data_IF_201617048436
#
_entry.id   IF_201617048436
#
_cell.length_a   1.000
_cell.length_b   1.000
_cell.length_c   1.000
_cell.angle_alpha   90.00
_cell.angle_beta   90.00
_cell.angle_gamma   90.00
#
_symmetry.space_group_name_H-M   'P 1'
#
loop_
_entity.id
_entity.type
_entity.pdbx_description
1 polymer ?
#
# COMPACT_ATOMS: atom_id res chain seq x y z
N UNK A 1 -20.45 -10.41 3.53
CA UNK A 1 -19.59 -11.41 3.97
C UNK A 1 -18.28 -11.78 3.13
N UNK A 2 -17.23 -11.12 3.51
CA UNK A 2 -16.07 -10.88 3.18
C UNK A 2 -15.86 -12.30 2.42
N UNK A 3 -15.20 -12.60 1.21
CA UNK A 3 -14.68 -13.75 0.94
C UNK A 3 -13.94 -14.17 0.07
N UNK A 4 -12.78 -14.65 0.42
CA UNK A 4 -10.90 -14.78 -0.40
C UNK A 4 -10.92 -15.86 -1.75
N UNK A 5 -10.96 -14.97 -2.66
CA UNK A 5 -10.60 -15.90 -4.13
C UNK A 5 -9.41 -15.90 -4.72
N UNK A 6 -9.02 -16.89 -5.16
CA UNK A 6 -7.71 -16.79 -5.90
C UNK A 6 -8.23 -16.86 -7.21
N UNK A 7 -9.24 -15.93 -7.80
CA UNK A 7 -9.84 -16.37 -9.15
C UNK A 7 -10.82 -15.09 -9.25
N UNK A 8 -10.04 -14.55 -10.63
CA UNK A 8 -10.78 -13.57 -11.38
C UNK A 8 -11.76 -14.13 -12.71
N UNK A 9 -12.90 -13.87 -12.29
CA UNK A 9 -14.03 -14.30 -13.18
C UNK A 9 -14.39 -13.64 -14.35
N UNK A 10 -13.40 -13.97 -15.81
CA UNK A 10 -13.88 -13.29 -16.77
C UNK A 10 -14.15 -14.30 -17.82
N UNK A 11 -15.19 -13.98 -18.33
CA UNK A 11 -16.74 -14.24 -18.99
C UNK A 11 -16.33 -15.82 -20.03
N UNK A 12 -15.06 -16.51 -20.03
CA UNK A 12 -15.48 -17.93 -20.72
C UNK A 12 -14.08 -18.64 -20.09
N UNK A 13 -13.12 -18.08 -19.10
CA UNK A 13 -12.12 -18.57 -18.43
C UNK A 13 -11.45 -18.30 -16.74
N UNK A 14 -11.73 -19.10 -16.03
CA UNK A 14 -10.84 -19.18 -15.00
C UNK A 14 -9.29 -19.17 -14.93
N UNK A 15 -8.81 -17.86 -14.74
CA UNK A 15 -7.62 -17.46 -14.46
C UNK A 15 -7.20 -17.50 -13.38
N UNK A 16 -5.79 -18.05 -13.23
CA UNK A 16 -5.05 -18.36 -11.63
C UNK A 16 -4.36 -17.37 -11.73
N UNK A 17 -4.47 -16.31 -11.01
CA UNK A 17 -3.43 -15.21 -10.60
C UNK A 17 -2.62 -15.53 -9.83
N UNK A 18 -0.89 -15.52 -10.30
CA UNK A 18 -0.17 -16.15 -9.33
C UNK A 18 0.12 -14.53 -8.32
N UNK A 19 1.27 -15.04 -7.28
CA UNK A 19 1.75 -13.80 -6.25
C UNK A 19 2.35 -13.14 -6.55
N UNK A 20 3.38 -12.19 -6.42
CA UNK A 20 4.52 -11.38 -7.21
C UNK A 20 4.79 -11.22 -5.93
N UNK A 21 6.48 -11.13 -6.36
CA UNK A 21 7.34 -10.32 -5.47
C UNK A 21 8.27 -9.55 -6.20
N UNK A 22 9.45 -8.76 -6.11
CA UNK A 22 10.15 -8.01 -6.86
C UNK A 22 11.25 -8.89 -7.25
N UNK A 23 12.24 -8.68 -8.63
CA UNK A 23 13.28 -9.46 -8.76
C UNK A 23 14.16 -9.38 -8.20
N UNK A 24 14.89 -8.30 -8.14
CA UNK A 24 15.71 -7.32 -7.12
C UNK A 24 15.47 -6.53 -5.99
N UNK A 25 16.49 -6.44 -4.83
CA UNK A 25 16.07 -5.01 -3.87
C UNK A 25 16.24 -3.63 -4.88
N UNK A 26 15.04 -2.82 -4.09
CA UNK A 26 15.70 -1.35 -4.28
C UNK A 26 15.57 -0.45 -2.61
N UNK A 27 16.59 0.18 -3.00
CA UNK A 27 16.96 1.23 -1.83
C UNK A 27 16.22 2.44 -2.38
N UNK A 28 15.89 3.09 -1.05
CA UNK A 28 15.10 4.42 -0.52
C UNK A 28 16.40 5.20 0.30
N UNK A 29 16.45 6.52 0.13
CA UNK A 29 17.06 7.25 1.00
C UNK A 29 16.54 8.43 0.77
N UNK A 30 16.12 9.06 2.39
CA UNK A 30 15.87 10.27 2.23
C UNK A 30 15.37 10.61 3.65
N UNK A 31 14.19 11.99 4.26
CA UNK A 31 13.91 12.05 5.17
C UNK A 31 11.98 11.78 5.78
N UNK A 32 12.46 11.34 7.02
CA UNK A 32 10.85 11.23 7.21
C UNK A 32 10.52 12.40 7.65
N UNK A 33 8.38 12.57 6.91
CA UNK A 33 8.48 14.27 6.97
C UNK A 33 7.55 14.50 8.52
N UNK A 34 7.70 13.69 9.16
CA UNK A 34 7.29 14.41 10.56
C UNK A 34 8.56 14.05 11.60
N UNK A 35 8.94 13.14 11.63
CA UNK A 35 10.63 13.21 12.06
C UNK A 35 11.75 14.03 11.81
N UNK A 36 11.39 14.42 10.86
CA UNK A 36 12.75 15.13 9.88
C UNK A 36 14.19 14.35 10.09
N UNK A 37 14.17 12.72 10.22
CA UNK A 37 15.39 12.17 10.69
C UNK A 37 15.64 11.24 9.27
N UNK A 38 17.07 11.11 8.91
CA UNK A 38 17.08 10.58 7.77
C UNK A 38 17.12 8.95 7.88
N UNK A 39 16.51 8.45 6.74
CA UNK A 39 16.22 7.02 6.60
C UNK A 39 16.56 6.71 5.31
N UNK A 40 16.54 5.26 5.78
CA UNK A 40 16.99 4.10 4.73
C UNK A 40 16.06 3.45 4.65
N UNK A 41 15.25 2.52 3.42
CA UNK A 41 14.02 1.28 3.21
C UNK A 41 15.29 0.81 2.34
N UNK A 42 15.13 -0.56 2.62
CA UNK A 42 15.65 -1.59 1.64
C UNK A 42 14.54 -2.49 1.18
N UNK A 43 13.91 -2.61 0.20
CA UNK A 43 12.45 -3.32 -0.65
C UNK A 43 13.24 -4.69 -0.49
N UNK A 44 13.08 -5.76 -0.07
CA UNK A 44 13.57 -7.14 -0.67
C UNK A 44 12.45 -7.87 -1.51
N UNK A 45 13.06 -8.91 -2.35
CA UNK A 45 11.74 -10.05 -2.59
C UNK A 45 11.58 -10.80 -1.65
N UNK A 46 10.53 -11.49 -1.16
CA UNK A 46 10.62 -12.12 -0.23
C UNK A 46 9.38 -13.72 -0.86
N UNK A 47 9.35 -14.51 -0.11
CA UNK A 47 9.07 -15.86 -0.36
C UNK A 47 7.41 -15.60 -0.49
N UNK A 48 6.75 -16.33 -1.34
CA UNK A 48 4.89 -17.09 -1.36
C UNK A 48 4.73 -16.41 -0.08
N UNK A 49 3.51 -16.03 0.46
CA UNK A 49 2.85 -16.14 1.57
C UNK A 49 3.00 -15.69 2.44
N UNK A 50 4.57 -14.62 2.29
CA UNK A 50 5.12 -13.71 3.35
C UNK A 50 4.62 -12.73 3.52
N UNK A 51 3.95 -11.93 3.14
CA UNK A 51 3.48 -10.92 2.99
C UNK A 51 3.97 -9.85 2.48
N UNK A 52 3.39 -8.69 2.90
CA UNK A 52 4.51 -7.19 3.55
C UNK A 52 4.45 -7.55 4.48
N UNK A 53 5.75 -7.21 4.99
CA UNK A 53 6.27 -6.59 6.09
C UNK A 53 7.21 -5.86 6.41
N UNK A 54 7.61 -4.86 7.80
CA UNK A 54 8.35 -4.15 7.79
C UNK A 54 9.36 -4.47 8.87
N UNK A 55 10.77 -4.05 8.84
CA UNK A 55 11.46 -4.98 9.85
C UNK A 55 12.82 -3.34 10.13
N UNK A 56 12.59 -3.34 11.59
CA UNK A 56 13.19 -2.09 12.05
C UNK A 56 14.60 -2.79 12.28
N UNK A 57 15.66 -2.40 11.58
CA UNK A 57 16.96 -2.43 11.55
C UNK A 57 17.94 -1.53 12.52
N UNK A 58 17.50 -0.69 12.76
CA UNK A 58 18.19 -0.11 13.63
C UNK A 58 17.77 -0.82 15.44
N UNK A 59 16.85 -0.94 15.92
CA UNK A 59 16.64 -2.11 16.71
C UNK A 59 17.31 -2.93 17.02
N UNK A 60 17.93 -3.58 17.97
CA UNK A 60 18.31 -4.86 18.53
C UNK A 60 17.40 -5.96 18.22
N UNK A 61 17.73 -7.34 17.65
CA UNK A 61 16.64 -8.15 17.40
C UNK A 61 16.04 -8.04 16.11
N UNK A 62 16.68 -6.59 15.33
CA UNK A 62 15.26 -6.74 14.23
C UNK A 62 13.89 -6.80 14.29
N UNK A 63 13.13 -6.34 15.23
CA UNK A 63 11.76 -6.46 15.12
C UNK A 63 11.14 -6.52 14.17
N UNK A 64 9.93 -7.31 13.03
CA UNK A 64 9.29 -7.46 11.80
C UNK A 64 8.16 -6.92 12.41
N UNK A 65 7.34 -6.06 11.53
CA UNK A 65 5.68 -5.62 12.07
C UNK A 65 5.23 -5.88 10.85
N UNK A 66 3.95 -6.40 10.61
CA UNK A 66 3.16 -7.42 9.49
C UNK A 66 2.57 -6.06 8.84
N UNK A 67 2.46 -5.46 7.50
CA UNK A 67 1.85 -4.19 7.41
C UNK A 67 0.07 -4.89 7.07
N UNK A 68 -0.31 -5.26 8.51
CA UNK A 68 -1.79 -5.65 8.21
C UNK A 68 -2.52 -4.62 9.18
N UNK A 69 -3.65 -4.57 8.78
CA UNK A 69 -4.71 -3.65 9.87
C UNK A 69 -5.07 -3.76 10.85
N UNK A 70 -4.68 -4.57 11.54
CA UNK A 70 -4.42 -5.14 13.08
C UNK A 70 -3.50 -4.67 13.61
N UNK A 71 -2.55 -4.27 12.46
CA UNK A 71 -1.16 -3.61 13.22
C UNK A 71 -1.13 -1.82 13.46
N UNK A 72 -2.42 -1.37 12.62
CA UNK A 72 -2.10 0.08 12.96
C UNK A 72 -3.11 0.67 13.79
N UNK A 73 -1.92 1.42 14.16
CA UNK A 73 -2.05 1.82 16.39
C UNK A 73 -2.41 3.60 16.13
N UNK A 74 -2.07 4.44 15.10
CA UNK A 74 -2.05 5.41 14.97
C UNK A 74 -2.82 5.75 13.51
N UNK A 75 -3.31 6.99 13.27
CA UNK A 75 -4.09 7.35 11.85
C UNK A 75 -3.96 8.79 11.69
N UNK A 76 -3.37 9.68 12.43
CA UNK A 76 -3.02 11.19 13.13
C UNK A 76 -1.61 11.36 12.27
N UNK A 77 -2.19 12.00 11.24
CA UNK A 77 -0.84 12.94 10.29
C UNK A 77 -0.87 11.59 8.95
N UNK A 78 -0.18 10.50 9.51
CA UNK A 78 -0.10 9.07 8.90
C UNK A 78 -0.72 7.87 9.10
N UNK A 79 -0.34 6.72 8.28
CA UNK A 79 -0.67 5.47 8.72
C UNK A 79 0.26 4.73 9.67
N UNK A 80 0.22 4.65 10.69
CA UNK A 80 1.63 3.83 11.51
C UNK A 80 1.30 2.62 12.04
N UNK A 81 2.20 1.54 11.54
CA UNK A 81 2.08 0.62 12.36
C UNK A 81 3.20 -0.13 13.53
N UNK A 82 2.76 -0.86 14.82
CA UNK A 82 3.55 -1.28 15.52
C UNK A 82 3.32 -2.44 16.11
N UNK A 83 4.33 -3.39 16.82
CA UNK A 83 4.23 -4.56 16.91
C UNK A 83 6.08 -4.88 17.44
N UNK A 84 5.73 -5.60 18.52
CA UNK A 84 6.86 -6.20 18.69
C UNK A 84 8.17 -5.33 19.25
N UNK A 85 7.33 -4.29 20.29
CA UNK A 85 8.26 -2.75 21.09
C UNK A 85 8.84 -1.84 19.77
N UNK A 86 8.40 -2.25 18.55
CA UNK A 86 8.80 -0.80 17.31
C UNK A 86 7.35 -0.56 16.70
N UNK A 87 7.46 0.59 16.48
CA UNK A 87 6.76 1.13 15.18
C UNK A 87 7.15 2.08 14.01
N UNK A 88 6.35 1.87 13.29
CA UNK A 88 6.56 2.86 12.17
C UNK A 88 5.80 3.53 10.99
N UNK A 89 6.30 4.96 10.85
CA UNK A 89 4.60 5.67 10.47
C UNK A 89 5.14 5.64 9.24
N UNK A 90 3.95 6.72 8.79
CA UNK A 90 4.19 7.10 6.80
C UNK A 90 4.47 5.87 6.35
N UNK A 91 3.72 4.96 6.06
CA UNK A 91 3.53 3.66 5.04
C UNK A 91 2.96 3.65 3.88
N UNK A 92 1.66 4.91 4.07
CA UNK A 92 1.17 4.64 3.01
C UNK A 92 1.55 4.78 1.59
N UNK A 93 2.25 5.49 1.19
CA UNK A 93 2.71 5.73 -0.08
C UNK A 93 3.32 4.49 -0.39
N UNK A 94 4.41 4.19 0.16
CA UNK A 94 5.46 3.19 -0.22
C UNK A 94 4.37 1.60 -0.77
N UNK A 95 2.98 1.42 0.24
CA UNK A 95 2.61 0.61 0.52
C UNK A 95 1.48 0.72 -1.12
N UNK A 96 1.19 2.16 -0.98
CA UNK A 96 0.47 1.65 -2.22
C UNK A 96 0.84 1.76 -3.57
N UNK A 97 2.39 2.51 -3.71
CA UNK A 97 3.35 1.79 -4.98
C UNK A 97 3.50 0.18 -4.92
N UNK A 98 3.78 -0.46 -3.97
CA UNK A 98 3.39 -1.72 -3.98
C UNK A 98 2.57 -2.48 -4.54
N UNK A 99 1.18 -1.85 -3.90
CA UNK A 99 -0.10 -2.95 -4.68
C UNK A 99 -0.19 -2.15 -6.13
N UNK A 100 0.43 -0.87 -6.39
CA UNK A 100 -0.18 -0.65 -7.64
C UNK A 100 0.97 -1.78 -8.92
N UNK A 101 1.98 -2.06 -8.69
CA UNK A 101 2.86 -2.80 -8.86
C UNK A 101 2.61 -4.31 -8.88
N UNK A 102 1.46 -4.18 -7.81
CA UNK A 102 1.11 -5.87 -7.77
C UNK A 102 1.64 -6.81 -7.04
N UNK A 103 2.74 -6.26 -6.16
CA UNK A 103 3.59 -6.84 -5.19
C UNK A 103 2.84 -7.12 -3.97
N UNK A 104 2.93 -8.86 -4.21
CA UNK A 104 2.40 -9.73 -3.19
C UNK A 104 3.19 -9.89 -1.26
N UNK A 105 4.40 -9.66 -2.11
CA UNK A 105 5.44 -10.50 -0.64
C UNK A 105 6.70 -9.43 -1.05
N UNK A 106 6.99 -8.67 -0.08
CA UNK A 106 7.95 -7.70 0.18
C UNK A 106 8.76 -7.98 1.60
N UNK A 107 9.78 -8.21 1.98
CA UNK A 107 10.15 -7.89 3.56
C UNK A 107 11.08 -5.92 3.36
N UNK A 108 10.34 -5.18 4.03
CA UNK A 108 10.82 -3.60 3.83
C UNK A 108 12.10 -3.32 4.65
N UNK A 109 13.15 -3.38 5.03
CA UNK A 109 14.23 -3.33 5.61
C UNK A 109 14.15 -1.49 6.08
N UNK A 110 14.04 -1.06 7.44
CA UNK A 110 14.00 0.56 7.24
C UNK A 110 15.25 0.85 8.43
N UNK A 111 16.62 1.71 8.64
CA UNK A 111 17.14 2.06 9.42
C UNK A 111 16.12 2.81 10.42
N UNK A 112 14.98 3.39 10.49
CA UNK A 112 14.09 4.24 11.46
C UNK A 112 12.84 4.37 11.62
N UNK A 113 12.45 4.67 12.46
CA UNK A 113 10.70 4.89 12.92
C UNK A 113 9.44 5.36 11.90
N UNK A 114 10.19 5.75 10.63
CA UNK A 114 9.01 6.50 9.21
C UNK A 114 9.41 6.41 7.73
N UNK A 115 8.95 5.61 7.32
CA UNK A 115 9.01 5.86 5.90
C UNK A 115 9.61 7.23 5.17
N UNK A 116 10.62 7.19 4.36
CA UNK A 116 11.33 8.50 3.42
C UNK A 116 9.74 9.41 2.91
N UNK A 117 10.19 10.77 2.80
CA UNK A 117 9.03 11.52 2.38
C UNK A 117 8.92 11.32 0.80
N UNK A 118 9.99 11.14 0.37
CA UNK A 118 10.83 11.41 -0.92
C UNK A 118 10.44 12.52 -1.74
N UNK A 119 8.91 12.69 -2.57
CA UNK A 119 8.77 13.63 -3.39
C UNK A 119 7.43 14.15 -2.70
N UNK A 120 6.90 13.03 -1.70
CA UNK A 120 5.22 13.38 -1.51
C UNK A 120 4.42 12.94 -1.97
N UNK A 121 4.89 11.85 -2.91
CA UNK A 121 4.16 11.15 -3.20
C UNK A 121 4.19 9.32 -3.54
N UNK A 122 3.82 9.03 -4.46
CA UNK A 122 4.13 7.49 -4.48
C UNK A 122 4.69 7.28 -6.00
N UNK A 123 5.28 8.41 -6.47
CA UNK A 123 6.07 8.22 -7.98
C UNK A 123 7.44 7.91 -8.24
N UNK A 124 8.11 8.43 -6.65
CA UNK A 124 9.58 7.89 -6.58
C UNK A 124 10.26 6.47 -6.88
N UNK A 125 8.74 5.79 -5.63
CA UNK A 125 8.56 4.57 -5.33
C UNK A 125 8.40 3.88 -6.25
N UNK A 126 7.47 4.02 -7.08
CA UNK A 126 6.93 3.33 -8.14
C UNK A 126 8.10 2.70 -9.71
N UNK A 127 8.43 4.08 -9.88
CA UNK A 127 10.06 4.43 -10.71
C UNK A 127 10.75 3.46 -10.36
N UNK A 128 11.65 3.10 -9.17
CA UNK A 128 12.49 2.41 -8.66
C UNK A 128 12.28 0.49 -8.95
N UNK A 129 11.12 0.72 -8.35
CA UNK A 129 10.27 -0.79 -8.01
C UNK A 129 9.92 -0.96 -9.73
N UNK A 130 9.26 -0.33 -10.37
CA UNK A 130 9.50 -0.52 -12.10
C UNK A 130 10.49 -1.26 -13.11
N UNK A 131 11.58 -0.13 -12.65
CA UNK A 131 13.35 -0.10 -13.04
C UNK A 131 13.48 -2.03 -12.28
N UNK A 132 13.61 -2.56 -11.40
CA UNK A 132 14.03 -3.66 -10.88
C UNK A 132 12.88 -4.83 -12.06
N UNK A 133 11.38 -4.20 -11.80
CA UNK A 133 10.33 -5.08 -12.21
C UNK A 133 10.11 -6.14 -11.30
N UNK A 134 8.89 -6.97 -10.83
CA UNK A 134 8.42 -8.19 -10.48
C UNK A 134 8.41 -9.10 -11.52
N UNK A 135 8.52 -10.55 -10.21
CA UNK A 135 8.43 -12.09 -10.69
C UNK A 135 7.66 -12.41 -10.41
N UNK A 136 6.36 -13.28 -11.16
CA UNK A 136 5.43 -14.38 -10.51
C UNK A 136 6.07 -15.31 -9.74
N UNK A 137 5.56 -15.54 -8.46
CA UNK A 137 5.63 -16.91 -7.61
C UNK A 137 4.40 -18.37 -7.91
N UNK A 138 4.58 -19.09 -7.27
CA UNK A 138 4.32 -20.50 -7.76
C UNK A 138 2.89 -20.27 -6.72
N UNK A 139 2.65 -19.77 -5.56
CA UNK A 139 1.22 -19.24 -5.37
C UNK A 139 0.39 -18.61 -6.04
N UNK A 140 -0.62 -19.37 -5.95
CA UNK A 140 -1.95 -18.01 -5.84
C UNK A 140 -2.24 -17.07 -5.29
N UNK A 141 -2.15 -16.16 -6.08
CA UNK A 141 -2.97 -14.60 -5.52
C UNK A 141 -4.26 -14.99 -4.78
N UNK A 142 -4.47 -14.05 -3.73
CA UNK A 142 -5.63 -13.78 -2.95
C UNK A 142 -6.35 -12.81 -2.74
N UNK A 143 -7.28 -12.09 -3.38
CA UNK A 143 -8.48 -11.30 -3.56
C UNK A 143 -9.52 -10.90 -2.54
N UNK A 144 -9.53 -10.03 -1.73
CA UNK A 144 -10.86 -9.81 -0.90
C UNK A 144 -11.97 -9.23 -2.05
N UNK A 145 -12.68 -10.37 -1.65
CA UNK A 145 -13.96 -9.70 -2.79
C UNK A 145 -15.14 -9.25 -1.91
N UNK A 146 -15.55 -8.12 -2.08
CA UNK A 146 -17.01 -7.56 -1.80
C UNK A 146 -18.27 -8.16 -2.42
N UNK A 147 -18.66 -8.74 -1.04
CA UNK A 147 -20.31 -9.25 -1.23
C UNK A 147 -21.14 -8.84 -0.89
N UNK A 148 -21.30 -7.82 -0.15
CA UNK A 148 -22.11 -6.88 0.65
C UNK A 148 -21.93 -5.42 0.95
N UNK A 149 -22.30 -4.45 0.63
CA UNK A 149 -21.85 -2.87 1.48
C UNK A 149 -21.43 -2.69 2.93
N UNK A 150 -20.36 -2.53 3.18
CA UNK A 150 -20.13 -1.73 4.34
C UNK A 150 -19.82 -0.37 4.26
N UNK A 151 -20.59 0.47 5.49
CA UNK A 151 -20.19 2.02 5.25
C UNK A 151 -19.95 2.10 7.00
N UNK A 152 -19.42 2.90 6.82
CA UNK A 152 -18.75 3.65 7.99
C UNK A 152 -18.91 4.90 8.14
N UNK A 153 -19.26 6.01 9.64
CA UNK A 153 -19.21 7.29 9.49
C UNK A 153 -18.91 7.61 10.84
N UNK A 154 -17.80 8.88 10.63
CA UNK A 154 -17.66 9.54 11.84
C UNK A 154 -18.20 11.47 11.72
N UNK A 155 -19.10 11.91 12.77
CA UNK A 155 -18.98 13.21 11.79
C UNK A 155 -19.97 13.61 10.68
N UNK A 156 -19.52 14.05 10.16
CA UNK A 156 -19.65 14.76 8.58
C UNK A 156 -18.80 13.72 7.80
N UNK A 157 -17.68 12.51 8.27
CA UNK A 157 -17.19 11.88 6.99
C UNK A 157 -17.36 10.77 7.34
N UNK A 158 -17.77 9.86 6.30
CA UNK A 158 -17.98 8.40 5.83
C UNK A 158 -16.96 7.75 5.02
N UNK A 159 -16.46 6.44 5.11
CA UNK A 159 -16.22 5.67 3.94
C UNK A 159 -16.84 4.44 3.96
N UNK A 160 -17.12 3.96 2.38
CA UNK A 160 -17.93 2.40 2.13
C UNK A 160 -17.15 1.71 0.83
N UNK A 161 -17.26 0.67 0.95
CA UNK A 161 -16.93 -0.29 0.33
C UNK A 161 -18.33 -0.90 -0.60
N UNK A 162 -17.93 -1.23 -1.58
CA UNK A 162 -19.35 -2.12 -2.02
C UNK A 162 -19.30 -3.54 -3.31
N UNK A 163 -19.90 -4.14 -3.65
CA UNK A 163 -19.60 -5.27 -4.59
C UNK A 163 -19.44 -4.40 -5.60
N UNK A 164 -18.12 -4.96 -6.54
CA UNK A 164 -18.20 -4.09 -7.61
C UNK A 164 -17.98 -5.11 -8.76
N UNK A 165 -18.52 -5.29 -9.77
CA UNK A 165 -17.44 -6.29 -10.96
C UNK A 165 -16.17 -5.60 -11.34
N UNK A 166 -15.32 -6.95 -11.70
CA UNK A 166 -13.94 -6.74 -12.19
C UNK A 166 -13.17 -5.57 -12.59
N UNK A 167 -13.35 -4.98 -11.56
CA UNK A 167 -11.95 -3.79 -11.61
C UNK A 167 -12.40 -3.64 -9.80
N UNK A 168 -11.28 -2.76 -9.37
CA UNK A 168 -11.10 -1.91 -8.22
C UNK A 168 -11.22 -0.24 -8.17
N UNK A 169 -12.89 0.46 -8.61
CA UNK A 169 -13.09 1.66 -8.46
C UNK A 169 -12.82 2.43 -7.58
N UNK A 170 -12.04 3.58 -7.21
CA UNK A 170 -11.96 4.72 -5.84
C UNK A 170 -12.76 5.95 -6.69
N UNK A 171 -13.70 6.47 -5.57
CA UNK A 171 -14.21 7.87 -5.51
C UNK A 171 -13.74 8.20 -4.30
N UNK A 172 -13.36 9.37 -4.00
CA UNK A 172 -12.82 10.27 -3.14
C UNK A 172 -13.01 11.98 -3.34
N UNK A 173 -14.38 11.68 -2.08
CA UNK A 173 -14.52 13.27 -1.99
C UNK A 173 -13.72 13.72 -1.09
N UNK A 174 -13.52 15.70 -1.56
CA UNK A 174 -12.66 16.09 0.20
C UNK A 174 -13.05 17.61 -0.51
N UNK A 175 -13.24 18.29 0.84
CA UNK A 175 -13.49 19.59 0.51
C UNK A 175 -12.11 20.25 0.76
N UNK A 176 -11.95 20.87 -0.33
CA UNK A 176 -10.42 21.88 -0.25
C UNK A 176 -10.40 22.30 0.43
N UNK A 177 -9.09 22.51 1.42
CA UNK A 177 -9.15 23.46 2.38
C UNK A 177 -8.86 25.41 2.14
N UNK A 178 -8.62 25.34 0.87
CA UNK A 178 -7.69 26.75 0.45
C UNK A 178 -8.84 27.59 -0.32
N UNK A 179 -9.64 26.77 -1.02
CA UNK A 179 -11.17 27.52 -1.59
C UNK A 179 -12.40 27.26 -1.23
N UNK A 180 -12.59 26.25 -0.30
CA UNK A 180 -13.62 25.90 0.35
C UNK A 180 -14.51 25.00 -1.20
N UNK A 181 -14.33 24.36 -1.57
CA UNK A 181 -15.27 23.80 -2.92
C UNK A 181 -15.10 22.17 -2.37
N UNK A 182 -16.11 21.58 -2.69
CA UNK A 182 -16.23 20.34 -2.98
C UNK A 182 -15.25 19.77 -4.57
N UNK A 183 -14.04 18.42 -3.51
CA UNK A 183 -13.61 18.28 -5.18
C UNK A 183 -14.11 16.59 -4.78
N UNK A 184 -13.89 15.99 -6.09
CA UNK A 184 -14.21 14.97 -6.58
C UNK A 184 -13.13 14.11 -7.49
N UNK A 185 -12.38 12.90 -7.27
CA UNK A 185 -11.58 12.28 -7.89
C UNK A 185 -12.45 10.67 -8.01
N UNK A 186 -12.25 10.54 -9.04
CA UNK A 186 -13.36 9.03 -9.65
C UNK A 186 -12.48 8.68 -10.51
N UNK A 187 -12.06 7.21 -10.13
CA UNK A 187 -11.81 6.04 -11.22
C UNK A 187 -12.41 4.87 -11.30
N UNK A 188 -12.51 4.15 -12.72
CA UNK A 188 -13.43 2.87 -12.22
C UNK A 188 -12.24 1.80 -12.83
N UNK A 189 -10.77 2.01 -12.26
CA UNK A 189 -9.66 0.87 -12.13
C UNK A 189 -8.74 1.64 -11.68
N UNK A 190 -8.81 1.78 -10.12
CA UNK A 190 -7.62 2.55 -9.88
C UNK A 190 -6.33 1.92 -9.90
N UNK A 191 -6.53 0.74 -10.31
CA UNK A 191 -4.94 0.02 -10.18
C UNK A 191 -3.90 0.11 -11.97
N UNK A 192 -5.29 0.26 -13.11
CA UNK A 192 -4.89 0.52 -13.75
C UNK A 192 -4.37 1.66 -14.30
N UNK A 193 -5.04 2.89 -13.89
CA UNK A 193 -4.79 4.26 -13.57
C UNK A 193 -4.01 4.71 -12.76
N UNK A 194 -3.38 4.09 -11.72
CA UNK A 194 -2.64 4.16 -10.83
C UNK A 194 -1.05 5.30 -11.51
N UNK A 195 -0.92 5.29 -12.22
CA UNK A 195 0.36 5.87 -13.34
C UNK A 195 0.08 7.11 -13.38
N UNK A 196 -1.23 7.37 -13.29
CA UNK A 196 -1.75 8.78 -13.38
C UNK A 196 -2.01 9.82 -12.12
N UNK A 197 -1.91 8.71 -10.69
CA UNK A 197 -1.80 8.81 -9.49
C UNK A 197 -0.74 9.44 -9.01
N UNK A 198 -0.06 8.30 -8.98
CA UNK A 198 1.36 8.37 -8.61
C UNK A 198 1.96 9.58 -8.12
N UNK A 199 2.04 10.48 -8.99
CA UNK A 199 2.49 11.78 -9.10
C UNK A 199 1.89 12.86 -8.28
N UNK A 200 0.49 12.84 -7.81
CA UNK A 200 -0.26 13.07 -6.70
C UNK A 200 0.65 13.25 -5.18
N UNK A 201 0.75 14.69 -5.11
CA UNK A 201 2.15 14.59 -3.82
C UNK A 201 0.45 14.88 -2.22
N UNK A 202 1.25 14.55 -1.30
CA UNK A 202 0.47 14.95 0.00
C UNK A 202 0.44 16.85 -0.12
N UNK A 203 -0.45 17.66 0.40
CA UNK A 203 -0.84 18.65 1.02
C UNK A 203 -1.06 19.16 2.57
#
# INVERSE_FOLDING_TARGET
MIVFSSYIEDREKIMVVLQRTLKESVLFEGVGVHSGKDVTVEVLPAPAGHGIKFQRTDIEKNPTIPALWSYVTDTKLCTKISGSNANIGTIEHLVAALAAQKVDNALIKISGAEVPIMDGSAKPFIEKISDVGTLAQTAPRKFLVIKKTVKVSNGSSWAQIKPHENTFSVRYMFKNRFNNVLEIFDTEDAIADFSNLAAARTF
#
